data_IF_796575552598
#
_entry.id   IF_796575552598
#
_cell.length_a   1.000
_cell.length_b   1.000
_cell.length_c   1.000
_cell.angle_alpha   90.00
_cell.angle_beta   90.00
_cell.angle_gamma   90.00
#
_symmetry.space_group_name_H-M   'P 1'
#
loop_
_entity.id
_entity.type
_entity.pdbx_description
1 polymer ?
#
# COMPACT_ATOMS: atom_id res chain seq x y z
N UNK A 1 4.88 -16.14 19.65
CA UNK A 1 3.64 -15.67 18.97
C UNK A 1 4.16 -14.81 17.82
N UNK A 2 5.03 -15.82 16.87
CA UNK A 2 5.41 -15.54 15.59
C UNK A 2 4.84 -16.25 14.41
N UNK A 3 3.57 -16.64 13.98
CA UNK A 3 2.88 -17.09 12.98
C UNK A 3 2.19 -16.00 12.12
N UNK A 4 2.35 -16.48 11.07
CA UNK A 4 1.85 -15.45 10.03
C UNK A 4 2.81 -14.80 8.98
N UNK A 5 4.23 -14.63 8.87
CA UNK A 5 5.05 -14.84 7.94
C UNK A 5 4.51 -15.05 6.79
N UNK A 6 3.77 -15.87 6.54
CA UNK A 6 3.38 -16.50 5.22
C UNK A 6 2.39 -15.99 4.08
N UNK A 7 3.22 -15.69 2.88
CA UNK A 7 2.84 -15.53 1.50
C UNK A 7 2.77 -13.66 0.98
N UNK A 8 4.27 -13.55 0.86
CA UNK A 8 4.30 -12.47 -0.37
C UNK A 8 3.38 -11.04 -0.12
N UNK A 9 3.43 -10.57 1.25
CA UNK A 9 2.71 -9.43 1.36
C UNK A 9 3.70 -8.14 1.03
N UNK A 10 3.30 -7.25 0.23
CA UNK A 10 4.04 -6.33 -0.30
C UNK A 10 5.23 -5.65 0.63
N UNK A 11 6.29 -5.95 -0.12
CA UNK A 11 7.61 -5.40 1.06
C UNK A 11 6.94 -4.12 1.42
N UNK A 12 6.47 -2.84 0.70
CA UNK A 12 5.74 -2.12 1.53
C UNK A 12 5.43 -1.32 2.50
N UNK A 13 3.86 -2.68 2.59
CA UNK A 13 3.38 -3.16 3.48
C UNK A 13 3.88 -3.06 4.82
N UNK A 14 4.92 -4.29 4.58
CA UNK A 14 5.84 -4.86 5.71
C UNK A 14 6.69 -3.60 6.56
N UNK A 15 7.19 -3.14 5.73
CA UNK A 15 7.90 -1.67 5.69
C UNK A 15 6.91 -1.05 6.64
N UNK A 16 6.35 -0.12 6.24
CA UNK A 16 4.80 0.50 7.06
C UNK A 16 4.14 0.08 8.35
N UNK A 17 4.41 -1.55 8.34
CA UNK A 17 3.83 -2.35 9.65
C UNK A 17 4.59 -2.04 10.98
N UNK A 18 6.34 -2.11 10.50
CA UNK A 18 7.55 -2.15 10.90
C UNK A 18 7.36 -0.79 11.18
N UNK A 19 7.45 0.18 10.47
CA UNK A 19 7.56 1.92 10.77
C UNK A 19 6.75 2.10 12.64
N UNK A 20 5.45 1.83 11.72
CA UNK A 20 4.35 2.10 12.95
C UNK A 20 4.71 1.42 14.22
N UNK A 21 5.02 -0.05 14.67
CA UNK A 21 5.38 -0.65 15.21
C UNK A 21 6.50 0.07 16.31
N UNK A 22 7.63 0.49 15.18
CA UNK A 22 8.62 1.08 16.14
C UNK A 22 8.58 2.66 16.84
N UNK A 23 7.57 3.53 16.01
CA UNK A 23 7.12 4.60 16.35
C UNK A 23 6.30 5.00 17.15
N UNK A 24 4.99 4.29 17.03
CA UNK A 24 3.70 4.59 17.77
C UNK A 24 2.82 5.23 16.67
N UNK A 25 2.93 5.50 15.88
CA UNK A 25 2.41 6.84 14.62
C UNK A 25 2.22 6.19 13.73
N UNK A 26 0.96 6.38 12.69
CA UNK A 26 0.04 5.86 11.91
C UNK A 26 1.00 6.57 10.58
N UNK A 27 1.94 5.41 10.09
CA UNK A 27 2.39 6.74 8.24
C UNK A 27 1.49 6.15 7.32
N UNK A 28 1.54 7.42 6.63
CA UNK A 28 1.05 7.68 5.23
C UNK A 28 1.64 7.22 3.91
N UNK A 29 1.68 6.56 3.16
CA UNK A 29 2.02 5.76 2.03
C UNK A 29 1.65 6.84 0.65
N UNK A 30 2.22 7.48 0.29
CA UNK A 30 1.96 8.13 -1.54
C UNK A 30 2.53 7.37 -2.46
N UNK A 31 1.71 7.18 -3.43
CA UNK A 31 2.00 6.48 -4.58
C UNK A 31 1.25 7.61 -5.86
N UNK A 32 2.51 7.69 -6.34
CA UNK A 32 2.84 9.31 -7.41
C UNK A 32 2.41 8.05 -8.97
N UNK A 33 2.11 8.40 -10.08
CA UNK A 33 2.33 7.94 -11.48
C UNK A 33 4.08 8.33 -11.61
N UNK A 34 4.32 7.38 -12.18
CA UNK A 34 5.66 7.30 -12.51
C UNK A 34 5.87 8.48 -13.84
N UNK A 35 6.72 9.60 -13.52
CA UNK A 35 7.07 10.24 -14.46
C UNK A 35 6.28 10.62 -15.60
N UNK A 36 5.70 11.44 -15.81
CA UNK A 36 5.45 11.30 -17.30
C UNK A 36 3.95 12.41 -17.35
N UNK A 37 3.49 12.38 -18.64
CA UNK A 37 2.00 13.33 -18.65
C UNK A 37 0.69 12.64 -17.99
N UNK A 38 0.15 13.47 -17.07
CA UNK A 38 -1.02 12.95 -16.50
C UNK A 38 -1.91 11.96 -16.99
N UNK A 39 -2.02 12.73 -18.44
CA UNK A 39 -3.12 12.12 -19.11
C UNK A 39 -3.07 10.70 -19.84
N UNK A 40 -1.50 10.55 -20.02
CA UNK A 40 -0.73 9.40 -20.56
C UNK A 40 -0.68 7.89 -19.59
N UNK A 41 -0.78 8.73 -18.13
CA UNK A 41 -0.77 7.34 -17.29
C UNK A 41 -2.32 7.44 -17.04
N UNK A 42 -3.14 8.09 -16.60
CA UNK A 42 -4.54 8.06 -16.93
C UNK A 42 -5.50 6.59 -18.23
N UNK A 43 -4.84 7.22 -19.57
CA UNK A 43 -5.07 6.02 -20.26
C UNK A 43 -4.36 5.05 -20.08
N UNK A 44 -3.36 4.89 -19.88
CA UNK A 44 -2.80 3.48 -19.33
C UNK A 44 -3.44 2.66 -18.03
N UNK A 45 -3.92 3.45 -17.44
CA UNK A 45 -4.60 2.91 -15.74
C UNK A 45 -6.29 2.36 -16.53
N UNK A 46 -6.82 3.10 -17.67
CA UNK A 46 -8.06 2.98 -18.19
C UNK A 46 -7.60 1.43 -19.23
N UNK A 47 -6.58 1.53 -19.81
CA UNK A 47 -6.69 0.73 -20.72
C UNK A 47 -5.68 -1.10 -20.34
N UNK A 48 -4.75 -0.59 -19.37
CA UNK A 48 -3.51 -1.78 -18.88
C UNK A 48 -4.22 -2.49 -17.18
N UNK A 49 -5.00 -1.54 -16.49
CA UNK A 49 -5.14 -1.82 -15.24
C UNK A 49 -4.09 -1.60 -14.13
N UNK A 50 -2.94 -0.91 -14.71
CA UNK A 50 -1.41 -1.01 -13.93
C UNK A 50 -1.80 0.09 -12.68
N UNK A 51 -2.27 -0.30 -11.97
CA UNK A 51 -2.40 0.28 -10.41
C UNK A 51 -2.46 -1.09 -9.16
N UNK A 52 -2.10 -2.44 -9.71
CA UNK A 52 -2.34 -3.12 -8.93
C UNK A 52 -1.60 -3.22 -8.05
N UNK A 53 0.04 -2.51 -7.70
CA UNK A 53 0.88 -2.03 -6.25
C UNK A 53 -0.30 -1.32 -5.26
N UNK A 54 -0.56 -0.53 -5.72
CA UNK A 54 -1.38 0.69 -4.81
C UNK A 54 -2.42 -0.37 -3.84
N UNK A 55 -3.57 -0.67 -4.97
CA UNK A 55 -4.24 -1.74 -4.81
C UNK A 55 -4.21 -3.09 -3.96
N UNK A 56 -3.06 -3.10 -4.25
CA UNK A 56 -2.85 -5.08 -3.40
C UNK A 56 -2.21 -4.59 -1.95
N UNK A 57 -1.11 -3.59 -1.89
CA UNK A 57 -0.89 -2.76 -0.70
C UNK A 57 -1.74 -2.62 0.20
N UNK A 58 -3.01 -1.77 0.12
CA UNK A 58 -4.05 -1.77 0.38
C UNK A 58 -4.75 -2.39 1.15
N UNK A 59 -5.19 -4.09 -0.29
CA UNK A 59 -5.76 -5.33 0.60
C UNK A 59 -4.92 -6.15 1.75
N UNK A 60 -3.93 -6.03 1.24
CA UNK A 60 -2.55 -6.66 2.51
C UNK A 60 -2.63 -5.75 4.00
N UNK A 61 -2.72 -4.92 3.85
CA UNK A 61 -2.55 -3.75 4.74
C UNK A 61 -4.22 -4.11 5.47
N UNK A 62 -5.08 -4.18 4.95
CA UNK A 62 -6.47 -4.54 5.33
C UNK A 62 -6.47 -6.02 6.05
N UNK A 63 -6.03 -7.19 5.34
CA UNK A 63 -5.87 -8.53 6.05
C UNK A 63 -4.95 -8.37 7.10
N UNK A 64 -3.77 -7.59 7.22
CA UNK A 64 -2.96 -7.31 8.49
C UNK A 64 -3.21 -6.76 9.83
N UNK A 65 -4.29 -5.93 9.31
CA UNK A 65 -4.55 -5.11 10.48
C UNK A 65 -5.84 -4.46 10.52
N UNK A 66 -7.50 -5.57 10.78
CA UNK A 66 -8.91 -5.42 10.11
C UNK A 66 -8.95 -4.07 10.73
N UNK A 67 -8.55 -3.75 12.36
CA UNK A 67 -8.79 -2.51 12.66
C UNK A 67 -8.38 -0.78 11.76
N UNK A 68 -9.61 -0.58 11.24
CA UNK A 68 -9.16 0.79 10.45
C UNK A 68 -8.80 1.75 10.72
N UNK A 69 -9.04 1.94 12.18
CA UNK A 69 -7.85 3.15 13.24
C UNK A 69 -6.96 3.28 13.44
N UNK A 70 -6.07 1.68 13.57
CA UNK A 70 -4.88 1.35 13.64
C UNK A 70 -4.09 0.64 12.18
N UNK A 71 -4.66 1.20 10.81
CA UNK A 71 -4.39 0.65 9.41
C UNK A 71 -3.67 1.89 8.46
N UNK A 72 -2.14 1.74 8.52
CA UNK A 72 -1.65 2.33 7.40
C UNK A 72 -2.44 3.07 6.44
N UNK A 73 -2.37 4.25 6.02
CA UNK A 73 -3.06 4.94 4.81
C UNK A 73 -2.60 5.04 3.30
N UNK A 74 -2.76 4.32 2.56
CA UNK A 74 -2.61 4.48 1.09
C UNK A 74 -3.27 5.20 0.71
N UNK A 75 -2.46 6.42 -0.22
CA UNK A 75 -3.32 7.35 -1.02
C UNK A 75 -2.61 7.31 -2.27
N UNK A 76 -3.31 7.30 -3.54
CA UNK A 76 -2.98 7.41 -4.83
C UNK A 76 -3.46 8.46 -5.71
N UNK A 77 -2.28 9.11 -6.54
CA UNK A 77 -2.80 10.45 -7.06
C UNK A 77 -1.77 10.61 -8.40
#
# INVERSE_FOLDING_TARGET
MRRAVHRSQSTIAALLIEIRDGTGTIPHAYFSWAEGNPFINFIRFLFVGDDEVATMTREFLREAKPDPEKRPRVHVG
#
